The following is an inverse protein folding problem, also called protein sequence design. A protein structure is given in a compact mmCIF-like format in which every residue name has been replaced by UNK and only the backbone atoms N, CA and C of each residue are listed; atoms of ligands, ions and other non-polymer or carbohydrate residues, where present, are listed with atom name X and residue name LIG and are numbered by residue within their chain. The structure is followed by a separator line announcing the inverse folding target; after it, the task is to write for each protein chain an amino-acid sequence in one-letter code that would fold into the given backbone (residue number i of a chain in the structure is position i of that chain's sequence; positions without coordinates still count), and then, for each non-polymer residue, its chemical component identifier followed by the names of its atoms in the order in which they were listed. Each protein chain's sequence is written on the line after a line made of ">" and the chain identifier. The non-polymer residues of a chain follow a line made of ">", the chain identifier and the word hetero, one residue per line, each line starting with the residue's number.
data_IF_976632247755
#
_entry.id   IF_976632247755
#
_cell.length_a   1.000
_cell.length_b   1.000
_cell.length_c   1.000
_cell.angle_alpha   90.00
_cell.angle_beta   90.00
_cell.angle_gamma   90.00
#
_symmetry.space_group_name_H-M   'P 1'
#
loop_
_entity.id
_entity.type
_entity.pdbx_description
1 polymer ?
#
# COMPACT_ATOMS: atom_id res chain seq x y z
N UNK A 1 -28.02 13.09 -19.32
CA UNK A 1 -26.49 12.95 -20.33
C UNK A 1 -25.90 11.96 -20.18
N UNK A 2 -25.17 11.43 -21.24
CA UNK A 2 -24.37 10.02 -21.02
C UNK A 2 -23.50 10.40 -20.14
N UNK A 3 -22.82 8.93 -19.20
CA UNK A 3 -22.10 8.90 -18.30
C UNK A 3 -20.63 9.18 -18.81
N UNK A 4 -19.90 10.15 -18.29
CA UNK A 4 -18.19 10.32 -18.78
C UNK A 4 -17.52 9.02 -18.41
N UNK A 5 -17.08 8.87 -19.30
CA UNK A 5 -15.94 7.51 -19.63
C UNK A 5 -14.85 8.18 -18.11
N UNK A 6 -14.60 7.09 -17.32
CA UNK A 6 -13.12 6.37 -15.90
C UNK A 6 -12.44 6.99 -17.51
N UNK A 7 -11.16 7.84 -17.09
CA UNK A 7 -9.96 7.65 -17.83
C UNK A 7 -9.02 6.64 -17.80
N UNK A 8 -8.80 6.03 -18.74
CA UNK A 8 -7.90 4.76 -18.70
C UNK A 8 -6.65 4.43 -17.53
N UNK A 9 -6.17 6.04 -17.58
CA UNK A 9 -4.89 5.96 -16.27
C UNK A 9 -5.76 5.74 -15.14
N UNK A 10 -6.70 6.29 -14.96
CA UNK A 10 -7.52 5.81 -13.51
C UNK A 10 -7.94 4.53 -13.55
N UNK A 11 -8.43 3.63 -14.48
CA UNK A 11 -9.07 2.50 -14.40
C UNK A 11 -8.01 1.82 -14.20
N UNK A 12 -6.55 1.92 -14.58
CA UNK A 12 -5.29 1.19 -14.57
C UNK A 12 -5.15 0.69 -12.95
N UNK A 13 -4.68 2.21 -12.47
CA UNK A 13 -4.40 2.30 -11.26
C UNK A 13 -5.32 1.22 -10.05
N UNK A 14 -6.74 1.45 -10.66
CA UNK A 14 -7.79 0.90 -9.53
C UNK A 14 -7.35 -1.15 -9.78
N UNK A 15 -7.09 -1.26 -11.37
CA UNK A 15 -7.22 -2.85 -11.47
C UNK A 15 -5.39 -2.97 -10.54
N UNK A 16 -4.63 -2.10 -10.87
CA UNK A 16 -3.17 -2.54 -10.10
C UNK A 16 -3.24 -2.56 -8.85
N UNK A 17 -4.10 -1.43 -7.94
CA UNK A 17 -4.56 -1.35 -6.26
C UNK A 17 -5.37 -2.19 -5.72
N UNK A 18 -5.71 -3.35 -6.73
CA UNK A 18 -6.70 -4.39 -6.32
C UNK A 18 -6.32 -5.79 -6.70
N UNK A 19 -4.16 -5.91 -7.30
CA UNK A 19 -3.58 -6.80 -7.93
C UNK A 19 -4.59 -7.69 -8.65
N UNK A 20 -5.59 -6.88 -9.64
CA UNK A 20 -6.29 -7.74 -10.82
C UNK A 20 -7.29 -8.88 -10.09
N UNK A 21 -7.79 -8.55 -9.24
CA UNK A 21 -8.36 -9.09 -8.19
C UNK A 21 -10.00 -8.36 -7.54
N UNK A 22 -10.74 -8.86 -7.63
CA UNK A 22 -12.04 -8.70 -6.87
C UNK A 22 -11.21 -7.85 -4.97
N UNK A 23 -11.64 -6.53 -4.86
CA UNK A 23 -11.43 -6.66 -3.93
C UNK A 23 -11.98 -6.58 -2.66
N UNK A 24 -13.06 -7.73 -2.72
CA UNK A 24 -13.59 -8.57 -1.34
C UNK A 24 -12.42 -9.10 -0.62
N UNK A 25 -12.09 -9.16 0.20
CA UNK A 25 -11.10 -10.07 0.82
C UNK A 25 -10.73 -11.22 0.66
N UNK A 26 -12.05 -12.06 0.79
CA UNK A 26 -12.88 -13.28 0.80
C UNK A 26 -12.86 -13.55 -0.58
N UNK A 27 -12.99 -12.99 -1.58
CA UNK A 27 -13.99 -13.37 -2.60
C UNK A 27 -12.21 -13.67 -3.95
N UNK A 28 -11.20 -13.13 -3.93
CA UNK A 28 -10.12 -12.67 -4.75
C UNK A 28 -10.34 -13.20 -6.51
N UNK A 29 -11.84 -13.33 -6.72
CA UNK A 29 -11.93 -13.64 -7.89
C UNK A 29 -11.42 -12.92 -9.19
N UNK A 30 -10.92 -13.22 -10.58
CA UNK A 30 -9.65 -12.57 -11.37
C UNK A 30 -10.91 -11.77 -12.15
N UNK A 31 -11.97 -11.64 -12.25
CA UNK A 31 -12.48 -11.46 -13.25
C UNK A 31 -13.19 -10.09 -12.88
N UNK A 32 -13.03 -9.21 -13.13
CA UNK A 32 -13.44 -7.45 -12.52
C UNK A 32 -13.64 -6.51 -13.06
N UNK A 33 -14.82 -5.83 -12.65
CA UNK A 33 -15.51 -4.38 -13.00
C UNK A 33 -14.94 -3.40 -12.24
N UNK A 34 -14.88 -2.26 -12.14
CA UNK A 34 -14.34 -0.75 -11.97
C UNK A 34 -16.41 -0.70 -11.36
N UNK A 35 -16.38 -0.40 -10.17
CA UNK A 35 -17.83 -0.02 -9.43
C UNK A 35 -17.62 1.62 -8.28
N UNK A 36 -18.42 2.06 -9.15
CA UNK A 36 -18.55 3.77 -8.11
C UNK A 36 -18.62 3.38 -6.70
N UNK A 37 -17.81 4.01 -6.06
CA UNK A 37 -18.49 3.84 -4.08
C UNK A 37 -19.55 4.63 -3.85
N UNK A 38 -19.49 6.06 -3.89
CA UNK A 38 -20.56 6.58 -3.95
C UNK A 38 -20.85 6.87 -5.68
N UNK A 39 -22.32 6.45 -5.83
CA UNK A 39 -23.04 6.80 -7.86
C UNK A 39 -22.56 7.63 -8.13
N UNK A 40 -22.09 7.91 -9.27
CA UNK A 40 -21.38 8.28 -10.52
C UNK A 40 -23.24 9.85 -10.51
N UNK A 41 -24.49 9.24 -10.35
CA UNK A 41 -25.67 9.52 -10.50
C UNK A 41 -25.67 11.17 -9.60
N UNK A 42 -25.13 10.60 -8.47
CA UNK A 42 -24.67 11.57 -7.11
C UNK A 42 -23.48 12.57 -7.34
N UNK A 43 -22.35 12.22 -7.62
CA UNK A 43 -21.40 12.38 -7.37
C UNK A 43 -20.75 13.00 -8.78
N UNK A 44 -20.71 12.32 -9.76
CA UNK A 44 -20.12 12.24 -11.30
C UNK A 44 -18.87 12.50 -10.84
N UNK A 45 -18.50 11.63 -9.45
CA UNK A 45 -16.71 11.57 -9.73
C UNK A 45 -16.07 10.25 -10.13
N UNK A 46 -15.37 10.58 -10.70
CA UNK A 46 -14.51 9.25 -11.49
C UNK A 46 -12.96 9.18 -10.66
N UNK A 47 -12.96 9.89 -9.82
CA UNK A 47 -11.78 10.09 -9.17
C UNK A 47 -11.66 8.42 -8.70
N UNK A 48 -9.90 8.53 -8.51
CA UNK A 48 -9.45 7.20 -7.76
C UNK A 48 -10.00 6.47 -6.93
N UNK A 49 -10.35 7.54 -5.70
CA UNK A 49 -11.24 7.54 -4.43
C UNK A 49 -12.08 6.74 -4.61
N UNK A 50 -12.88 7.15 -5.44
CA UNK A 50 -14.59 6.61 -6.08
C UNK A 50 -14.50 5.98 -6.76
N UNK A 51 -13.62 4.92 -6.66
CA UNK A 51 -13.65 3.68 -7.70
C UNK A 51 -12.90 2.27 -6.95
N UNK A 52 -13.78 1.37 -7.02
CA UNK A 52 -12.80 0.01 -6.62
C UNK A 52 -13.33 -1.43 -7.15
N UNK A 53 -12.26 -1.86 -7.03
CA UNK A 53 -12.27 -2.99 -8.54
C UNK A 53 -13.33 -4.64 -8.05
N UNK A 54 -14.33 -5.12 -8.13
CA UNK A 54 -15.03 -6.00 -7.60
C UNK A 54 -15.93 -6.62 -8.64
N UNK A 55 -15.47 -8.43 -8.52
CA UNK A 55 -16.27 -9.12 -9.79
C UNK A 55 -17.53 -8.80 -9.76
N UNK A 56 -18.42 -9.28 -10.65
CA UNK A 56 -19.86 -9.09 -11.08
C UNK A 56 -21.08 -9.73 -10.35
N UNK A 57 -20.37 -11.01 -9.40
CA UNK A 57 -21.29 -10.96 -8.22
C UNK A 57 -21.14 -9.90 -7.72
N UNK A 58 -19.80 -9.90 -6.46
CA UNK A 58 -20.06 -8.98 -5.92
C UNK A 58 -20.56 -7.35 -5.80
N UNK A 59 -20.25 -7.21 -7.19
CA UNK A 59 -20.71 -5.94 -7.90
C UNK A 59 -21.94 -5.67 -7.77
N UNK A 60 -23.14 -6.51 -8.33
CA UNK A 60 -24.16 -7.14 -7.76
C UNK A 60 -24.74 -6.87 -6.90
N UNK A 61 -24.07 -7.23 -5.80
CA UNK A 61 -24.92 -7.69 -4.15
C UNK A 61 -24.28 -6.43 -3.70
N UNK A 62 -23.82 -5.29 -4.13
CA UNK A 62 -23.13 -4.11 -3.71
C UNK A 62 -24.06 -3.47 -4.60
N UNK A 63 -24.29 -2.98 -5.67
CA UNK A 63 -24.68 -1.85 -5.90
C UNK A 63 -26.58 -2.19 -6.33
N UNK A 64 -26.96 -3.76 -6.75
CA UNK A 64 -27.96 -4.08 -6.81
C UNK A 64 -29.11 -4.34 -5.44
N UNK A 65 -28.48 -5.23 -4.85
CA UNK A 65 -28.97 -6.25 -4.06
C UNK A 65 -28.66 -5.44 -2.41
N UNK A 66 -28.01 -4.07 -2.23
CA UNK A 66 -27.80 -3.44 -1.17
C UNK A 66 -27.24 -4.45 -0.08
N UNK A 67 -26.52 -5.85 -0.34
CA UNK A 67 -26.05 -6.95 1.40
C UNK A 67 -24.59 -6.30 1.70
N UNK A 68 -23.79 -5.57 0.74
CA UNK A 68 -22.53 -4.83 0.85
C UNK A 68 -23.10 -3.33 0.87
N UNK A 69 -22.49 -2.60 2.74
CA UNK A 69 -22.97 -1.60 2.61
C UNK A 69 -21.79 -0.87 2.02
N UNK A 70 -21.93 0.60 1.85
CA UNK A 70 -21.11 1.57 1.11
C UNK A 70 -19.96 1.84 1.82
N UNK A 71 -20.00 2.01 3.58
CA UNK A 71 -19.08 2.02 4.15
C UNK A 71 -18.16 0.70 4.18
N UNK A 72 -18.83 -0.69 4.30
CA UNK A 72 -17.76 -1.88 4.66
C UNK A 72 -17.03 -1.70 3.07
N UNK A 73 -17.65 -1.22 1.73
CA UNK A 73 -16.93 -0.98 0.42
C UNK A 73 -15.77 -0.32 0.98
N UNK A 74 -16.03 0.93 1.27
CA UNK A 74 -14.61 2.56 1.73
C UNK A 74 -13.50 1.26 2.68
N UNK A 75 -14.19 0.45 3.69
CA UNK A 75 -13.06 0.14 4.33
C UNK A 75 -12.45 -0.96 3.08
N UNK A 76 -13.12 -1.46 2.82
CA UNK A 76 -12.15 -2.61 1.57
C UNK A 76 -11.38 -1.50 1.01
N UNK A 77 -11.60 -0.50 -0.03
CA UNK A 77 -10.43 0.38 -0.97
C UNK A 77 -9.57 0.65 0.17
N UNK A 78 -9.96 1.20 1.41
CA UNK A 78 -8.54 1.50 2.29
C UNK A 78 -7.73 0.40 2.64
N UNK A 79 -8.43 -0.75 2.57
CA UNK A 79 -7.93 -2.21 3.01
C UNK A 79 -7.04 -2.43 1.89
N UNK A 80 -7.16 -2.42 0.50
CA UNK A 80 -5.93 -2.55 -0.49
C UNK A 80 -5.01 -2.18 -0.72
N UNK A 81 -4.74 -0.91 -0.45
CA UNK A 81 -3.73 -0.18 0.20
C UNK A 81 -2.68 -0.57 0.92
N UNK A 82 -3.62 -1.68 1.94
CA UNK A 82 -2.37 -2.43 2.87
C UNK A 82 -2.44 -3.99 2.85
N UNK A 83 -3.57 -4.47 2.17
CA UNK A 83 -3.33 -5.76 1.94
C UNK A 83 -3.13 -6.43 0.74
N UNK A 84 -2.65 -5.86 0.05
CA UNK A 84 -2.40 -6.38 -1.41
C UNK A 84 -0.58 -6.46 -1.48
N UNK A 85 -0.03 -6.69 -0.37
CA UNK A 85 0.66 -6.83 -0.32
C UNK A 85 2.28 -6.41 -1.20
N UNK A 86 1.85 -5.17 -1.01
CA UNK A 86 2.95 -3.94 -0.99
C UNK A 86 3.74 -3.54 0.35
N UNK A 87 3.33 -3.84 1.19
CA UNK A 87 4.55 -3.76 2.58
C UNK A 87 4.22 -5.24 3.08
N UNK A 88 5.92 -5.60 2.93
CA UNK A 88 6.05 -7.02 3.61
C UNK A 88 5.88 -7.05 5.16
N UNK A 89 5.65 -7.98 5.80
CA UNK A 89 5.94 -8.30 6.91
C UNK A 89 6.35 -7.68 8.28
N UNK A 90 8.02 -7.35 7.88
CA UNK A 90 9.13 -6.64 8.01
C UNK A 90 7.92 -4.89 8.58
N UNK A 91 7.97 -4.20 6.87
CA UNK A 91 7.58 -2.68 6.86
C UNK A 91 6.19 -2.76 7.64
N UNK A 92 5.40 -3.51 7.67
CA UNK A 92 3.71 -3.51 8.83
C UNK A 92 4.37 -3.84 10.10
N UNK A 93 5.14 -4.10 10.47
CA UNK A 93 5.98 -4.44 11.99
C UNK A 93 6.26 -3.07 12.22
N UNK A 94 7.33 -2.35 11.71
CA UNK A 94 7.84 -1.56 12.22
C UNK A 94 6.68 0.00 11.83
N UNK A 95 5.64 0.09 10.87
CA UNK A 95 4.59 1.18 11.37
C UNK A 95 4.25 1.07 12.36
N UNK A 96 3.20 -0.27 12.84
CA UNK A 96 2.55 -0.38 14.04
C UNK A 96 3.55 0.11 15.23
N UNK A 97 4.80 -0.37 15.35
CA UNK A 97 5.92 0.00 16.07
C UNK A 97 6.03 1.41 16.35
N UNK A 98 6.41 1.90 15.03
CA UNK A 98 6.56 3.12 14.84
C UNK A 98 5.12 4.88 15.26
N UNK A 99 4.16 3.58 14.85
CA UNK A 99 2.61 4.48 15.76
C UNK A 99 3.05 4.81 17.08
N UNK A 100 3.22 3.47 17.65
CA UNK A 100 3.23 3.11 19.18
C UNK A 100 3.83 3.86 19.73
N UNK A 101 4.96 4.02 19.74
CA UNK A 101 6.73 5.13 20.20
C UNK A 101 6.80 6.28 19.49
N UNK A 102 6.31 6.37 17.95
CA UNK A 102 6.52 8.06 18.02
C UNK A 102 8.29 8.40 17.16
N UNK A 103 9.00 7.72 17.28
CA UNK A 103 10.16 6.99 16.76
C UNK A 103 10.31 8.00 15.69
N UNK A 104 10.86 8.82 14.78
CA UNK A 104 11.06 9.20 14.31
C UNK A 104 12.52 8.21 13.30
N UNK A 105 13.55 7.74 13.88
CA UNK A 105 14.80 7.26 13.59
C UNK A 105 15.00 5.46 13.79
N UNK A 106 15.32 4.87 13.15
CA UNK A 106 15.03 3.02 13.60
C UNK A 106 16.54 2.46 12.83
N UNK A 107 17.19 1.67 13.34
CA UNK A 107 17.99 0.69 12.61
C UNK A 107 17.35 -0.45 12.57
N UNK A 108 17.78 -0.87 11.21
CA UNK A 108 17.88 -2.20 10.57
C UNK A 108 19.12 -3.09 10.61
N UNK A 109 19.34 -4.48 10.61
CA UNK A 109 20.65 -5.12 10.86
C UNK A 109 20.51 -5.23 9.35
N UNK A 110 21.85 -6.50 9.14
CA UNK A 110 21.34 -7.07 7.47
C UNK A 110 20.66 -7.18 6.62
N UNK A 111 20.28 -6.82 5.40
CA UNK A 111 19.32 -7.03 4.52
C UNK A 111 18.16 -5.88 5.03
N UNK A 112 18.22 -4.85 5.69
CA UNK A 112 17.57 -4.02 5.92
C UNK A 112 17.06 -3.06 4.93
N UNK A 113 17.86 -2.90 4.10
CA UNK A 113 17.81 -2.26 2.59
C UNK A 113 16.26 -3.10 1.63
N UNK A 114 16.27 -4.22 1.66
CA UNK A 114 15.66 -5.10 1.08
C UNK A 114 14.34 -5.37 1.76
N UNK A 115 14.59 -5.45 3.30
CA UNK A 115 13.62 -5.46 3.99
C UNK A 115 12.24 -4.40 4.43
N UNK A 116 13.00 -3.03 4.01
CA UNK A 116 12.11 -1.66 3.92
C UNK A 116 12.02 -1.60 2.58
N UNK A 117 12.44 -2.12 1.64
CA UNK A 117 12.68 -1.47 0.36
C UNK A 117 11.06 -0.58 -0.60
N UNK A 118 9.81 -0.90 -0.47
CA UNK A 118 8.50 -0.34 -0.23
C UNK A 118 8.66 0.85 -0.12
N UNK A 119 9.06 1.14 1.44
CA UNK A 119 8.52 1.94 2.39
C UNK A 119 9.55 3.30 1.82
N UNK A 120 11.33 2.45 1.58
CA UNK A 120 11.79 3.40 0.74
C UNK A 120 11.43 4.05 -0.50
N UNK A 121 11.02 3.19 -0.73
CA UNK A 121 10.76 3.73 -2.55
C UNK A 121 9.21 5.03 -2.65
N UNK A 122 8.69 4.82 -1.92
CA UNK A 122 7.33 5.74 -1.54
C UNK A 122 7.70 6.83 -0.75
N UNK A 123 9.06 7.08 -0.47
CA UNK A 123 9.76 8.37 0.59
C UNK A 123 9.41 8.32 1.76
N UNK A 124 8.62 7.10 2.50
CA UNK A 124 8.12 7.72 3.86
C UNK A 124 9.74 7.05 4.67
N UNK A 125 10.51 6.11 4.49
CA UNK A 125 11.73 5.61 4.97
C UNK A 125 12.84 6.74 3.84
N UNK A 126 14.05 7.54 4.78
CA UNK A 126 14.70 7.88 4.34
C UNK A 126 16.32 7.11 4.48
N UNK A 127 16.82 6.61 4.28
CA UNK A 127 18.23 6.19 4.87
C UNK A 127 19.10 7.02 4.63
N UNK A 128 19.91 7.05 5.66
CA UNK A 128 20.89 8.09 6.15
C UNK A 128 21.97 7.87 5.72
N UNK A 129 22.28 6.76 5.10
CA UNK A 129 23.54 6.03 4.65
C UNK A 129 24.97 6.31 6.05
N UNK A 130 24.55 5.94 6.69
CA UNK A 130 25.28 6.41 8.36
C UNK A 130 26.42 5.27 8.12
N UNK A 131 27.69 6.31 8.32
CA UNK A 131 28.90 4.71 8.21
C UNK A 131 29.07 4.07 9.27
N UNK A 132 28.71 2.69 9.23
CA UNK A 132 28.46 1.59 10.18
C UNK A 132 29.16 0.26 10.33
N UNK A 133 29.21 -0.59 10.88
CA UNK A 133 29.91 -2.14 10.24
C UNK A 133 30.03 -2.34 9.32
N UNK A 134 31.10 -2.84 8.43
CA UNK A 134 30.86 -3.58 7.44
C UNK A 134 31.48 -5.30 7.38
N UNK A 135 30.55 -6.03 6.41
CA UNK A 135 31.55 -7.45 6.40
C UNK A 135 31.37 -7.82 5.17
N UNK A 136 33.41 -7.80 5.26
CA UNK A 136 34.13 -7.94 4.03
C UNK A 136 34.51 -9.41 3.75
N UNK A 137 34.04 -9.82 2.23
CA UNK A 137 34.36 -11.00 2.18
C UNK A 137 35.30 -11.04 0.92
N UNK A 138 36.84 -11.82 1.37
CA UNK A 138 37.83 -11.57 0.82
C UNK A 138 38.14 -13.05 -0.06
N UNK A 139 37.58 -13.26 -1.09
CA UNK A 139 38.15 -14.72 -2.72
C UNK A 139 39.87 -14.99 -2.48
N UNK A 140 39.93 -16.25 -2.60
CA UNK A 140 41.44 -16.57 -2.57
C UNK A 140 41.75 -16.32 -3.98
N UNK A 141 40.74 -15.93 -5.45
CA UNK A 141 40.73 -15.28 -6.55
C UNK A 141 40.92 -13.87 -6.77
N UNK A 142 41.57 -13.18 -5.56
CA UNK A 142 41.21 -11.60 -5.82
C UNK A 142 39.71 -10.85 -5.73
N UNK A 143 38.73 -11.86 -5.35
CA UNK A 143 37.26 -11.20 -4.75
C UNK A 143 37.35 -10.25 -4.04
N UNK A 144 37.15 -8.91 -3.75
CA UNK A 144 36.76 -8.02 -2.48
C UNK A 144 35.01 -7.86 -2.67
N UNK A 145 34.38 -7.81 -1.95
CA UNK A 145 33.36 -7.06 -1.64
C UNK A 145 33.10 -6.84 -0.20
N UNK A 146 32.68 -6.11 0.60
CA UNK A 146 32.23 -5.39 1.78
C UNK A 146 30.27 -4.98 1.32
N UNK A 147 29.96 -5.62 2.92
CA UNK A 147 28.45 -5.27 3.07
C UNK A 147 28.54 -4.36 3.86
N UNK A 148 27.42 -3.25 3.75
CA UNK A 148 27.09 -2.77 5.05
C UNK A 148 26.20 -4.04 6.28
N UNK A 149 26.35 -3.65 7.89
CA UNK A 149 25.72 -4.56 8.65
C UNK A 149 24.72 -4.01 9.25
N UNK A 150 24.43 -2.64 9.62
CA UNK A 150 23.47 -1.84 9.54
C UNK A 150 23.13 -0.76 8.71
N UNK A 151 21.91 -0.48 8.79
CA UNK A 151 20.88 0.68 8.01
C UNK A 151 20.14 1.52 8.82
N UNK A 152 20.22 2.71 8.66
CA UNK A 152 19.62 4.12 9.62
C UNK A 152 18.60 4.64 8.92
N UNK A 153 17.44 4.06 9.13
CA UNK A 153 16.34 5.17 8.49
C UNK A 153 15.93 6.52 8.96
N UNK A 154 15.14 7.41 8.27
CA UNK A 154 14.65 8.32 9.11
C UNK A 154 13.50 8.38 8.53
N UNK A 155 12.21 8.03 9.67
CA UNK A 155 10.59 8.18 9.10
C UNK A 155 10.61 9.44 8.62
N UNK A 156 9.78 10.02 7.28
CA UNK A 156 10.08 11.25 6.81
C UNK A 156 8.11 12.00 7.29
N UNK A 157 7.92 13.62 7.01
CA UNK A 157 6.54 13.48 7.49
C UNK A 157 5.37 13.07 6.63
N UNK A 158 6.15 12.77 5.54
CA UNK A 158 5.07 11.74 4.92
C UNK A 158 4.75 10.21 4.94
N UNK A 159 5.83 10.09 5.92
CA UNK A 159 5.45 8.40 6.70
C UNK A 159 4.99 8.73 7.64
N UNK A 160 5.35 9.48 8.61
CA UNK A 160 4.68 9.92 9.91
C UNK A 160 3.10 9.72 9.75
N UNK A 161 2.73 10.74 8.80
CA UNK A 161 1.29 10.86 8.34
C UNK A 161 0.90 9.74 7.84
N UNK A 162 0.81 8.78 6.95
CA UNK A 162 0.88 7.75 6.44
C UNK A 162 0.10 6.96 7.68
N UNK A 163 1.90 6.57 8.47
CA UNK A 163 1.79 5.42 9.62
C UNK A 163 0.59 5.77 10.69
N UNK A 164 0.90 7.00 11.10
CA UNK A 164 -0.72 7.32 11.77
C UNK A 164 -2.31 6.72 11.14
N UNK A 165 -2.30 7.09 10.05
CA UNK A 165 -3.59 6.40 9.19
C UNK A 165 -4.15 4.75 8.88
N UNK A 166 -2.12 4.85 9.14
CA UNK A 166 -2.11 3.40 8.65
C UNK A 166 -2.77 2.22 9.47
N UNK A 167 -2.13 2.80 11.06
CA UNK A 167 -2.78 2.31 12.64
C UNK A 167 -3.86 3.14 12.82
N UNK A 168 -4.59 3.74 12.35
CA UNK A 168 -5.37 4.00 13.16
C UNK A 168 -6.72 3.64 12.44
N UNK A 169 -6.86 3.05 10.81
CA UNK A 169 -7.41 2.60 9.74
C UNK A 169 -8.28 3.75 9.40
N UNK A 170 -7.81 5.00 9.57
CA UNK A 170 -8.55 6.24 9.19
C UNK A 170 -8.06 6.60 7.99
N UNK A 171 -8.87 6.88 6.73
CA UNK A 171 -9.23 7.45 5.62
C UNK A 171 -7.38 8.16 4.73
N UNK A 172 -6.78 7.68 4.15
CA UNK A 172 -7.25 7.69 2.62
C UNK A 172 -6.96 8.84 1.77
N UNK A 173 -6.90 10.03 2.54
CA UNK A 173 -7.21 11.23 2.00
C UNK A 173 -6.40 12.23 1.36
#
# INVERSE_FOLDING_TARGET
>A
MPRDHIPTAVQRAVLVEAGHRCAIPTCRSTTTEIAHIVPWAESQDNSFENLIALCPNCHTRFDQKKDIDRLSVKAYKQNLAVLNNRYGECERRLFALIAKNGERVFLLGPGGDVLVANAVQDGFFEDKNVQGMTFDINGSDGYFKSFPLTFTYWVTDAGMAFIKRYVDGVEMG
#
